data_IF_889705221193
#
_entry.id   IF_889705221193
#
_cell.length_a   1.000
_cell.length_b   1.000
_cell.length_c   1.000
_cell.angle_alpha   90.00
_cell.angle_beta   90.00
_cell.angle_gamma   90.00
#
_symmetry.space_group_name_H-M   'P 1'
#
loop_
_entity.id
_entity.type
_entity.pdbx_description
1 polymer ?
#
# COMPACT_ATOMS: atom_id res chain seq x y z
N UNK A 1 -37.48 34.00 -5.93
CA UNK A 1 -36.58 33.35 -5.09
C UNK A 1 -35.42 32.63 -4.93
N UNK A 2 -34.24 33.28 -5.85
CA UNK A 2 -33.34 32.43 -6.42
C UNK A 2 -31.65 33.47 -5.88
N UNK A 3 -31.30 33.03 -4.54
CA UNK A 3 -29.78 33.36 -4.19
C UNK A 3 -29.84 33.08 -2.29
N UNK A 4 -29.40 31.49 -3.05
CA UNK A 4 -27.63 31.29 -1.51
C UNK A 4 -27.51 30.01 -2.15
N UNK A 5 -27.09 29.55 -3.18
CA UNK A 5 -25.74 28.50 -3.28
C UNK A 5 -24.67 29.37 -2.70
N UNK A 6 -24.43 29.57 -1.47
CA UNK A 6 -22.66 29.93 -1.16
C UNK A 6 -21.53 28.68 -1.98
N UNK A 7 -20.95 29.45 -2.55
CA UNK A 7 -19.66 29.06 -2.93
C UNK A 7 -19.15 27.81 -1.59
N UNK A 8 -18.84 27.16 -1.79
CA UNK A 8 -17.71 26.18 -0.77
C UNK A 8 -16.62 26.60 -2.12
N UNK A 9 -15.97 27.94 -1.86
CA UNK A 9 -14.28 27.92 -2.19
C UNK A 9 -13.78 27.17 -1.78
N UNK A 10 -13.43 25.65 -2.44
CA UNK A 10 -12.25 25.14 -2.44
C UNK A 10 -11.30 25.52 -2.52
N UNK A 11 -10.49 26.06 -1.07
CA UNK A 11 -9.45 26.39 -0.88
C UNK A 11 -8.26 25.53 -1.43
N UNK A 12 -8.48 25.68 -3.25
CA UNK A 12 -6.96 25.22 -3.62
C UNK A 12 -5.66 25.84 -1.85
N UNK A 13 -5.49 24.62 -1.35
CA UNK A 13 -4.17 25.14 -1.19
C UNK A 13 -3.28 24.66 -1.93
N UNK A 14 -2.82 25.69 -2.38
CA UNK A 14 -2.62 26.28 -4.09
C UNK A 14 -1.09 24.93 -4.37
N UNK A 15 -1.69 24.60 -5.48
CA UNK A 15 -0.94 23.62 -6.50
C UNK A 15 0.28 24.02 -6.53
N UNK A 16 0.92 25.49 -6.42
CA UNK A 16 1.73 26.07 -6.23
C UNK A 16 2.54 25.67 -4.95
N UNK A 17 1.75 25.37 -3.56
CA UNK A 17 2.96 25.33 -2.49
C UNK A 17 3.20 24.11 -2.66
N UNK A 18 2.49 22.79 -2.64
CA UNK A 18 2.79 21.72 -2.89
C UNK A 18 3.81 21.14 -4.11
N UNK A 19 3.58 21.82 -5.49
CA UNK A 19 4.91 21.90 -6.42
C UNK A 19 6.08 22.23 -5.71
N UNK A 20 5.95 23.69 -5.52
CA UNK A 20 7.28 24.13 -4.73
C UNK A 20 8.39 23.28 -3.88
N UNK A 21 7.74 22.56 -2.37
CA UNK A 21 7.73 21.36 -2.66
C UNK A 21 8.21 20.11 -2.45
N UNK A 22 7.85 19.80 -3.73
CA UNK A 22 8.25 18.59 -4.34
C UNK A 22 9.42 18.93 -5.58
N UNK A 23 9.64 20.46 -5.93
CA UNK A 23 10.57 20.88 -6.60
C UNK A 23 11.84 20.43 -5.94
N UNK A 24 11.73 21.42 -4.56
CA UNK A 24 12.54 20.84 -3.37
C UNK A 24 13.12 19.50 -2.90
N UNK A 25 12.24 18.27 -3.00
CA UNK A 25 12.37 17.16 -2.76
C UNK A 25 13.25 16.37 -3.78
N UNK A 26 12.42 16.80 -5.09
CA UNK A 26 13.52 16.27 -6.53
C UNK A 26 14.62 16.65 -6.47
N UNK A 27 14.99 17.87 -6.06
CA UNK A 27 15.86 18.50 -6.38
C UNK A 27 17.36 18.26 -5.33
N UNK A 28 16.52 18.04 -3.92
CA UNK A 28 17.46 16.51 -3.15
C UNK A 28 17.80 15.17 -3.29
N UNK A 29 16.89 14.79 -3.90
CA UNK A 29 16.69 13.30 -4.14
C UNK A 29 18.25 13.68 -5.31
N UNK A 30 17.83 14.39 -6.39
CA UNK A 30 18.52 14.53 -7.72
C UNK A 30 20.15 14.93 -7.20
N UNK A 31 20.10 16.10 -6.21
CA UNK A 31 21.63 15.64 -5.21
C UNK A 31 22.09 14.88 -5.14
N UNK A 32 21.85 13.78 -4.42
CA UNK A 32 21.88 12.40 -4.20
C UNK A 32 22.71 11.67 -5.07
N UNK A 33 22.04 11.56 -5.94
CA UNK A 33 22.53 10.99 -7.11
C UNK A 33 23.44 11.28 -8.08
N UNK A 34 23.54 12.72 -8.36
CA UNK A 34 24.75 13.66 -8.81
C UNK A 34 26.06 13.04 -8.31
N UNK A 35 26.29 12.67 -7.12
CA UNK A 35 27.65 12.14 -5.79
C UNK A 35 28.03 10.81 -6.66
N UNK A 36 26.77 10.31 -7.15
CA UNK A 36 27.13 8.41 -7.00
C UNK A 36 26.99 8.49 -8.52
N UNK A 37 26.38 9.08 -9.77
CA UNK A 37 26.33 9.06 -11.38
C UNK A 37 28.66 8.75 -11.44
N UNK A 38 27.91 7.74 -12.59
CA UNK A 38 29.80 7.05 -12.79
C UNK A 38 29.08 6.58 -14.23
N UNK A 39 28.08 7.24 -15.16
CA UNK A 39 28.15 6.48 -16.09
C UNK A 39 29.15 7.57 -17.15
N UNK A 40 29.52 6.46 -18.19
CA UNK A 40 30.19 7.51 -19.53
C UNK A 40 29.44 7.55 -20.52
N UNK A 41 28.05 7.00 -20.72
CA UNK A 41 27.29 6.66 -22.22
C UNK A 41 26.28 7.02 -21.54
N UNK A 42 25.78 8.11 -20.92
CA UNK A 42 24.58 9.25 -20.26
C UNK A 42 25.19 10.65 -19.59
N UNK A 43 24.84 11.69 -19.93
CA UNK A 43 25.48 12.60 -19.75
C UNK A 43 24.57 13.07 -18.20
N UNK A 44 24.69 13.64 -16.99
CA UNK A 44 23.67 13.43 -16.02
C UNK A 44 22.72 13.98 -16.19
N UNK A 45 23.13 14.96 -17.02
CA UNK A 45 21.72 16.26 -17.27
C UNK A 45 20.35 15.19 -18.11
N UNK A 46 20.64 14.47 -18.36
CA UNK A 46 19.27 13.45 -19.42
C UNK A 46 19.32 12.24 -18.46
N UNK A 47 20.37 11.88 -17.41
CA UNK A 47 19.53 11.22 -16.33
C UNK A 47 19.02 11.71 -15.43
N UNK A 48 19.08 12.92 -14.82
CA UNK A 48 18.09 13.92 -14.06
C UNK A 48 17.05 14.16 -14.44
N UNK A 49 16.81 14.53 -15.95
CA UNK A 49 15.48 14.58 -16.36
C UNK A 49 14.99 13.44 -16.64
N UNK A 50 15.24 12.19 -16.68
CA UNK A 50 14.40 11.25 -16.67
C UNK A 50 13.91 10.63 -15.19
N UNK A 51 15.00 10.97 -14.09
CA UNK A 51 14.64 10.74 -12.73
C UNK A 51 13.73 11.85 -12.35
N UNK A 52 13.59 13.18 -13.13
CA UNK A 52 12.81 13.87 -12.36
C UNK A 52 11.04 13.62 -12.77
N UNK A 53 11.18 13.42 -14.77
CA UNK A 53 9.87 12.62 -14.97
C UNK A 53 10.02 11.21 -14.56
N UNK A 54 10.38 10.00 -13.92
CA UNK A 54 9.92 9.21 -13.32
C UNK A 54 9.07 9.58 -11.77
N UNK A 55 9.76 10.51 -11.07
CA UNK A 55 9.57 11.01 -9.62
C UNK A 55 8.43 11.66 -9.23
N UNK A 56 8.34 12.50 -10.73
CA UNK A 56 6.95 13.59 -11.20
C UNK A 56 5.57 12.46 -11.27
N UNK A 57 5.94 11.22 -11.99
CA UNK A 57 4.83 10.21 -12.00
C UNK A 57 4.07 9.67 -11.14
N UNK A 58 5.35 9.11 -10.74
CA UNK A 58 5.06 8.13 -9.22
C UNK A 58 4.27 8.56 -8.21
N UNK A 59 4.71 10.04 -8.27
CA UNK A 59 3.86 11.25 -7.01
C UNK A 59 2.66 11.26 -7.31
N UNK A 60 2.39 11.84 -8.95
CA UNK A 60 0.88 12.12 -9.48
C UNK A 60 0.10 10.73 -9.04
N UNK A 61 0.84 9.78 -9.63
CA UNK A 61 0.01 8.31 -9.04
C UNK A 61 -0.10 8.05 -7.84
N UNK A 62 0.41 8.64 -7.09
CA UNK A 62 0.17 8.45 -5.69
C UNK A 62 -0.79 9.14 -5.01
N UNK A 63 -0.82 10.65 -5.64
CA UNK A 63 -1.76 11.79 -4.88
C UNK A 63 -3.43 11.12 -5.54
N UNK A 64 -3.63 10.61 -6.71
CA UNK A 64 -4.40 10.17 -7.83
C UNK A 64 -5.30 9.01 -6.98
N UNK A 65 -4.01 7.99 -6.55
CA UNK A 65 -4.32 7.19 -6.21
C UNK A 65 -5.25 7.22 -4.69
N UNK A 66 -4.43 7.63 -3.32
CA UNK A 66 -4.92 8.29 -2.58
C UNK A 66 -6.14 9.06 -2.57
N UNK A 67 -6.57 9.67 -3.57
CA UNK A 67 -7.29 10.80 -3.33
C UNK A 67 -8.58 10.11 -4.17
N UNK A 68 -8.61 8.96 -5.12
CA UNK A 68 -9.38 7.86 -5.34
C UNK A 68 -9.76 7.00 -4.55
N UNK A 69 -9.50 6.57 -3.58
CA UNK A 69 -9.15 5.56 -2.39
C UNK A 69 -10.50 6.17 -1.88
N UNK A 70 -9.64 7.15 -0.72
CA UNK A 70 -10.61 8.42 -0.03
C UNK A 70 -11.62 8.58 -0.53
N UNK A 71 -12.08 9.04 -1.80
CA UNK A 71 -13.55 9.48 -2.76
C UNK A 71 -14.13 7.93 -2.60
N UNK A 72 -14.20 6.63 -3.03
CA UNK A 72 -14.40 5.48 -3.11
C UNK A 72 -14.78 5.72 -1.58
N UNK A 73 -14.57 5.64 -0.49
CA UNK A 73 -14.88 5.10 0.78
C UNK A 73 -15.70 6.23 1.55
N UNK A 74 -15.74 7.57 0.87
CA UNK A 74 -16.90 8.66 1.00
C UNK A 74 -18.05 8.42 0.21
N UNK A 75 -17.98 7.40 -0.46
CA UNK A 75 -19.28 7.61 -1.44
C UNK A 75 -19.75 6.16 -1.15
N UNK A 76 -19.11 5.14 -0.57
CA UNK A 76 -19.84 3.78 -0.33
C UNK A 76 -20.30 3.79 1.26
N UNK A 77 -19.37 4.47 2.08
CA UNK A 77 -19.91 4.91 3.79
C UNK A 77 -20.64 6.21 4.10
N UNK A 78 -21.10 6.63 2.75
CA UNK A 78 -22.05 8.01 3.15
C UNK A 78 -20.45 9.39 3.50
N UNK A 79 -20.98 10.72 3.36
CA UNK A 79 -19.73 11.57 3.64
C UNK A 79 -19.74 11.90 4.81
N UNK A 80 -20.84 11.39 5.77
CA UNK A 80 -20.80 11.93 7.16
C UNK A 80 -19.87 10.55 8.42
N UNK A 81 -19.48 9.54 7.49
CA UNK A 81 -18.72 8.42 8.63
C UNK A 81 -17.51 8.83 8.36
N UNK A 82 -16.64 9.47 7.23
CA UNK A 82 -15.47 9.80 7.04
C UNK A 82 -14.41 10.83 7.06
N UNK A 83 -15.51 12.07 7.62
CA UNK A 83 -15.21 13.13 7.47
C UNK A 83 -13.46 13.91 8.25
N UNK A 84 -12.44 14.01 7.46
CA UNK A 84 -11.43 14.31 8.31
C UNK A 84 -11.82 15.89 9.25
N UNK A 85 -11.53 15.61 10.47
CA UNK A 85 -11.47 17.44 10.89
C UNK A 85 -10.29 18.31 10.12
N UNK A 86 -10.44 18.97 9.74
CA UNK A 86 -9.64 20.23 9.18
C UNK A 86 -8.29 20.22 10.11
N UNK A 87 -8.67 19.89 11.51
CA UNK A 87 -7.38 20.89 12.54
C UNK A 87 -6.52 19.18 12.69
N UNK A 88 -6.91 18.31 11.58
CA UNK A 88 -5.79 16.86 12.10
C UNK A 88 -4.95 17.39 10.69
N UNK A 89 -6.06 17.86 9.26
CA UNK A 89 -4.94 17.82 8.34
C UNK A 89 -3.40 19.00 8.85
N UNK A 90 -3.19 19.42 9.81
CA UNK A 90 -2.12 20.81 9.92
C UNK A 90 -1.06 20.46 10.23
N UNK A 91 -0.98 18.60 10.69
CA UNK A 91 0.00 18.26 11.15
C UNK A 91 1.25 18.03 9.86
N UNK A 92 0.53 18.07 8.67
CA UNK A 92 0.89 17.58 7.53
C UNK A 92 1.74 18.43 6.75
N UNK A 93 1.14 19.49 7.39
CA UNK A 93 1.71 21.08 6.83
C UNK A 93 3.05 21.29 7.53
N UNK A 94 3.39 20.74 8.40
CA UNK A 94 5.27 20.88 9.68
C UNK A 94 5.25 19.37 9.24
N UNK A 95 6.28 19.19 8.63
CA UNK A 95 7.22 17.86 7.92
C UNK A 95 7.57 17.62 9.56
N UNK A 96 8.44 18.30 9.92
CA UNK A 96 9.26 17.85 11.13
C UNK A 96 8.60 17.62 12.59
N UNK A 97 6.85 17.92 12.91
CA UNK A 97 5.84 17.47 13.40
C UNK A 97 5.60 15.94 12.91
N UNK A 98 5.52 15.80 11.82
CA UNK A 98 5.17 14.70 11.17
C UNK A 98 5.60 13.65 11.28
N UNK A 99 7.25 14.11 10.91
CA UNK A 99 7.93 12.84 11.11
C UNK A 99 8.24 12.46 12.86
N UNK A 100 8.34 13.46 13.66
CA UNK A 100 8.20 13.23 15.29
C UNK A 100 7.22 12.41 15.62
N UNK A 101 5.95 12.66 14.92
CA UNK A 101 4.80 12.22 15.60
C UNK A 101 4.53 10.31 14.85
N UNK A 102 5.04 10.26 13.66
CA UNK A 102 5.56 8.95 13.31
C UNK A 102 6.87 8.21 13.96
N UNK A 103 7.98 8.76 14.16
CA UNK A 103 9.30 8.03 15.08
C UNK A 103 8.31 7.91 16.14
N UNK A 104 7.71 8.33 17.13
CA UNK A 104 6.43 8.20 18.51
C UNK A 104 5.65 7.08 18.18
N UNK A 105 6.07 6.41 17.07
CA UNK A 105 4.90 5.35 16.42
C UNK A 105 3.31 5.73 16.69
N UNK A 106 2.74 6.90 15.85
CA UNK A 106 1.43 6.87 15.81
C UNK A 106 1.37 6.94 14.75
N UNK A 107 0.32 6.15 13.99
CA UNK A 107 0.28 5.61 12.54
C UNK A 107 -0.66 6.83 12.08
N UNK A 108 -0.33 6.74 10.64
CA UNK A 108 -0.94 8.04 9.50
C UNK A 108 -2.49 8.41 9.89
N UNK A 109 -3.22 6.43 9.98
CA UNK A 109 -5.08 6.86 10.17
C UNK A 109 -4.94 7.26 11.41
N UNK A 110 -4.27 7.14 12.46
CA UNK A 110 -4.94 8.16 13.98
C UNK A 110 -4.06 8.99 13.94
N UNK A 111 -2.84 10.36 13.20
CA UNK A 111 -3.12 11.38 12.64
C UNK A 111 -4.46 12.08 12.53
N UNK A 112 -4.90 11.04 11.13
CA UNK A 112 -6.37 11.78 10.50
C UNK A 112 -7.43 11.88 11.71
N UNK A 113 -7.06 10.92 12.55
CA UNK A 113 -8.18 11.22 13.57
C UNK A 113 -9.28 9.76 13.09
N UNK A 114 -8.68 8.67 12.57
CA UNK A 114 -9.36 7.74 12.15
C UNK A 114 -9.44 6.92 13.65
N UNK A 115 -9.90 5.52 14.04
CA UNK A 115 -9.95 4.46 14.78
C UNK A 115 -10.25 3.81 14.30
N UNK A 116 -9.79 2.18 14.95
CA UNK A 116 -9.88 1.05 14.70
C UNK A 116 -11.15 0.57 14.00
N UNK A 117 -11.94 0.97 14.71
CA UNK A 117 -13.75 0.65 13.69
C UNK A 117 -13.50 1.59 12.06
N UNK A 118 -12.80 2.42 12.06
CA UNK A 118 -13.11 3.25 10.73
C UNK A 118 -12.41 2.65 9.97
N UNK A 119 -10.88 2.08 10.40
CA UNK A 119 -10.13 1.31 9.33
C UNK A 119 -11.34 -0.66 8.66
N UNK A 120 -11.92 -0.79 10.20
CA UNK A 120 -12.59 -1.96 9.68
C UNK A 120 -13.56 -1.82 8.80
N UNK A 121 -14.38 -0.75 8.88
CA UNK A 121 -15.24 -0.55 8.04
C UNK A 121 -14.93 -0.28 6.68
N UNK A 122 -13.57 0.29 6.13
CA UNK A 122 -12.85 0.45 5.35
C UNK A 122 -12.68 -0.30 4.42
N UNK A 123 -11.74 -1.72 5.34
CA UNK A 123 -11.49 -2.96 5.28
C UNK A 123 -12.70 -3.89 4.30
N UNK A 124 -14.15 -3.77 5.20
CA UNK A 124 -15.21 -4.46 4.69
C UNK A 124 -15.70 -3.72 3.45
N UNK A 125 -15.31 -2.35 3.10
CA UNK A 125 -16.03 -1.92 1.34
C UNK A 125 -14.93 -2.50 1.07
N UNK A 126 -13.42 -2.20 0.93
CA UNK A 126 -12.55 -3.58 -0.06
C UNK A 126 -12.66 -4.69 -0.31
N UNK A 127 -13.25 -5.26 0.95
CA UNK A 127 -13.62 -6.55 0.38
C UNK A 127 -14.73 -6.77 -0.63
N UNK A 128 -15.88 -5.93 -0.05
CA UNK A 128 -17.33 -6.01 -0.56
C UNK A 128 -17.05 -5.66 -2.46
N UNK A 129 -15.97 -4.88 -2.31
CA UNK A 129 -15.78 -4.56 -3.85
C UNK A 129 -15.18 -5.57 -4.64
N UNK A 130 -14.23 -6.27 -4.20
CA UNK A 130 -13.55 -7.66 -4.20
C UNK A 130 -14.54 -8.94 -4.90
N UNK A 131 -15.11 -9.01 -4.25
CA UNK A 131 -16.05 -9.75 -3.90
C UNK A 131 -17.25 -9.40 -5.47
N UNK A 132 -17.78 -8.06 -5.28
CA UNK A 132 -18.52 -7.75 -6.69
C UNK A 132 -17.29 -7.76 -7.89
N UNK A 133 -16.48 -7.69 -8.24
CA UNK A 133 -15.54 -7.85 -9.12
C UNK A 133 -15.06 -6.07 -9.21
N UNK A 134 -15.49 -5.10 -8.48
CA UNK A 134 -14.84 -4.26 -8.74
C UNK A 134 -13.38 -3.65 -8.46
N UNK A 135 -12.44 -4.16 -8.90
CA UNK A 135 -11.44 -4.51 -8.53
C UNK A 135 -10.67 -3.41 -8.67
N UNK A 136 -10.74 -2.83 -10.05
CA UNK A 136 -10.09 -1.28 -9.78
C UNK A 136 -10.08 -0.22 -8.67
N UNK A 137 -11.81 -0.42 -8.47
CA UNK A 137 -12.35 0.44 -7.50
C UNK A 137 -11.28 -0.38 -5.95
N UNK A 138 -11.73 -1.06 -6.11
CA UNK A 138 -11.00 -1.91 -4.57
C UNK A 138 -9.43 -1.76 -4.02
N UNK A 139 -8.62 -1.68 -5.35
CA UNK A 139 -7.29 -1.74 -5.77
C UNK A 139 -7.13 -0.28 -5.31
N UNK A 140 -7.74 1.11 -5.50
CA UNK A 140 -8.00 2.35 -5.14
C UNK A 140 -7.93 2.30 -3.36
N UNK A 141 -9.01 1.67 -2.85
CA UNK A 141 -9.51 1.76 -1.72
C UNK A 141 -7.96 0.95 -0.49
N UNK A 142 -7.47 -0.21 -1.02
CA UNK A 142 -6.22 -0.91 -0.32
C UNK A 142 -5.28 -0.19 -0.59
N UNK A 143 -5.03 0.18 -1.45
CA UNK A 143 -3.82 1.58 -1.61
C UNK A 143 -3.84 2.58 -0.77
N UNK A 144 -4.87 3.25 -0.69
CA UNK A 144 -5.09 4.15 0.64
C UNK A 144 -5.21 3.58 2.05
N UNK A 145 -5.43 2.54 2.23
CA UNK A 145 -5.25 1.36 3.17
C UNK A 145 -3.60 1.46 3.88
N UNK A 146 -2.54 0.84 2.83
CA UNK A 146 -1.20 0.81 2.78
C UNK A 146 -0.84 1.85 3.62
N UNK A 147 -0.98 3.16 2.79
CA UNK A 147 -0.88 4.29 3.36
C UNK A 147 -1.13 4.90 4.54
N UNK A 148 -2.22 4.66 4.66
CA UNK A 148 -2.54 4.89 6.49
C UNK A 148 -2.11 4.28 7.76
N UNK A 149 -2.41 2.94 7.03
CA UNK A 149 -1.92 1.87 8.13
C UNK A 149 -1.13 0.69 7.79
N UNK A 150 0.19 0.87 7.32
CA UNK A 150 1.02 0.12 6.53
C UNK A 150 1.60 -0.56 7.54
N UNK A 151 1.18 -0.78 8.57
CA UNK A 151 1.25 -2.11 9.73
C UNK A 151 0.56 -3.23 9.69
N UNK A 152 -0.81 -2.62 8.86
CA UNK A 152 -1.75 -3.84 9.23
C UNK A 152 -1.73 -4.34 7.47
N UNK A 153 -0.76 -5.75 7.48
CA UNK A 153 -0.78 -7.06 6.49
C UNK A 153 -1.79 -7.19 5.63
N UNK A 154 -2.99 -7.72 6.51
CA UNK A 154 -4.29 -7.59 5.74
C UNK A 154 -4.37 -6.93 4.45
N UNK A 155 -3.60 -5.69 4.30
CA UNK A 155 -4.38 -4.47 3.49
C UNK A 155 -3.35 -4.76 2.18
N UNK A 156 -2.17 -5.01 2.42
CA UNK A 156 -0.90 -5.53 1.81
C UNK A 156 -1.71 -6.54 0.73
N UNK A 157 -2.28 -7.81 1.63
CA UNK A 157 -2.65 -8.91 0.85
C UNK A 157 -3.78 -8.63 0.11
N UNK A 158 -4.78 -7.46 0.61
CA UNK A 158 -6.01 -7.41 -0.05
C UNK A 158 -5.58 -6.33 -1.40
N UNK A 159 -4.42 -5.56 -1.45
CA UNK A 159 -3.73 -4.96 -2.61
C UNK A 159 -3.55 -5.92 -3.67
N UNK A 160 -2.74 -6.48 -3.41
CA UNK A 160 -2.13 -7.63 -4.04
C UNK A 160 -3.24 -8.44 -4.60
N UNK A 161 -4.12 -8.62 -4.23
CA UNK A 161 -5.52 -10.04 -4.32
C UNK A 161 -6.34 -8.75 -5.88
N UNK A 162 -5.82 -7.46 -5.52
CA UNK A 162 -6.55 -6.76 -6.55
C UNK A 162 -5.87 -6.89 -7.79
N UNK A 163 -4.18 -6.69 -7.20
CA UNK A 163 -3.91 -6.29 -8.66
C UNK A 163 -3.44 -7.86 -9.35
N UNK A 164 -3.54 -9.11 -8.64
CA UNK A 164 -3.21 -10.28 -9.59
C UNK A 164 -4.75 -10.45 -9.92
N UNK A 165 -5.82 -9.81 -10.10
CA UNK A 165 -7.19 -9.95 -10.60
C UNK A 165 -7.58 -9.30 -11.73
N UNK A 166 -6.28 -8.13 -11.91
CA UNK A 166 -6.35 -6.74 -12.63
C UNK A 166 -5.07 -6.88 -13.86
N UNK A 167 -4.12 -8.38 -13.33
CA UNK A 167 -3.38 -8.99 -14.10
C UNK A 167 -1.63 -8.26 -13.72
N UNK A 168 -1.43 -7.81 -12.89
CA UNK A 168 -0.39 -7.00 -12.72
C UNK A 168 0.58 -8.28 -11.28
N UNK A 169 0.90 -9.42 -12.32
CA UNK A 169 1.58 -10.20 -11.30
C UNK A 169 2.52 -10.02 -10.45
N UNK A 170 3.29 -9.32 -10.95
CA UNK A 170 4.86 -8.76 -10.33
C UNK A 170 4.51 -7.64 -8.95
N UNK A 171 3.86 -7.21 -9.27
CA UNK A 171 3.04 -5.70 -8.43
C UNK A 171 2.44 -6.69 -7.12
N UNK A 172 2.04 -7.76 -7.73
CA UNK A 172 1.01 -8.35 -6.37
C UNK A 172 2.01 -9.42 -5.71
N UNK A 173 2.91 -9.65 -6.30
CA UNK A 173 3.72 -10.71 -5.56
C UNK A 173 4.72 -9.73 -4.74
N UNK A 174 5.10 -8.63 -5.22
CA UNK A 174 5.77 -7.66 -4.00
C UNK A 174 4.89 -7.31 -3.02
N UNK A 175 3.89 -7.61 -3.46
CA UNK A 175 2.70 -6.45 -2.28
C UNK A 175 2.67 -7.75 -1.11
N UNK A 176 2.02 -9.08 -1.80
CA UNK A 176 2.50 -10.31 -0.53
C UNK A 176 3.77 -10.27 -0.03
N UNK A 177 4.84 -10.65 -0.53
CA UNK A 177 6.15 -10.37 0.25
C UNK A 177 6.33 -9.47 1.31
N UNK A 178 5.62 -7.94 0.97
CA UNK A 178 5.41 -6.65 1.86
C UNK A 178 4.84 -7.44 2.80
N UNK A 179 3.75 -8.03 2.70
CA UNK A 179 2.89 -8.53 3.52
C UNK A 179 3.07 -9.21 4.64
N UNK A 180 4.04 -10.21 4.09
CA UNK A 180 5.07 -10.90 4.74
C UNK A 180 6.08 -10.76 5.87
N UNK A 181 6.55 -9.33 5.10
CA UNK A 181 7.94 -8.57 5.82
C UNK A 181 6.87 -8.31 7.06
N UNK A 182 5.86 -7.63 6.83
CA UNK A 182 4.93 -6.91 8.03
C UNK A 182 4.42 -7.72 8.82
N UNK A 183 3.55 -8.69 8.81
CA UNK A 183 3.55 -10.20 9.46
C UNK A 183 3.85 -11.60 9.06
N UNK A 184 4.72 -11.77 9.08
CA UNK A 184 5.21 -13.09 9.10
C UNK A 184 4.52 -14.49 9.91
N UNK A 185 3.53 -14.04 10.50
CA UNK A 185 2.93 -15.19 11.07
C UNK A 185 1.86 -15.28 10.05
N UNK A 186 1.35 -14.55 9.75
CA UNK A 186 -0.10 -14.61 9.12
C UNK A 186 -0.18 -15.29 7.48
N UNK A 187 -0.42 -16.79 7.49
CA UNK A 187 -0.44 -17.73 6.75
C UNK A 187 -1.23 -17.24 5.34
N UNK A 188 -1.92 -16.17 5.44
CA UNK A 188 -2.73 -15.91 4.16
C UNK A 188 -1.93 -15.28 3.37
N UNK A 189 -0.56 -14.37 3.67
CA UNK A 189 0.16 -13.84 2.65
C UNK A 189 1.02 -14.27 2.18
N UNK A 190 1.68 -15.42 2.49
CA UNK A 190 2.19 -17.10 1.85
C UNK A 190 1.20 -17.46 1.00
N UNK A 191 0.29 -17.81 1.67
CA UNK A 191 -0.92 -18.87 1.02
C UNK A 191 -1.22 -17.94 -0.63
N UNK A 192 -1.74 -16.59 -0.42
CA UNK A 192 -1.67 -16.00 -1.77
C UNK A 192 -0.06 -15.84 -2.19
N UNK A 193 0.55 -15.69 -1.78
CA UNK A 193 1.79 -16.01 -2.76
C UNK A 193 2.22 -16.80 -3.62
N UNK A 194 2.24 -18.13 -2.79
CA UNK A 194 2.31 -19.63 -3.26
C UNK A 194 1.35 -19.58 -4.29
N UNK A 195 -0.06 -19.14 -4.25
CA UNK A 195 -1.12 -19.82 -4.98
C UNK A 195 -0.84 -18.77 -6.39
N UNK A 196 -0.11 -17.30 -6.31
CA UNK A 196 0.11 -16.95 -7.71
C UNK A 196 1.20 -17.42 -7.58
N UNK A 197 2.32 -17.36 -7.40
CA UNK A 197 3.58 -18.76 -8.24
C UNK A 197 3.04 -19.83 -9.03
N UNK A 198 1.89 -20.83 -8.03
CA UNK A 198 1.26 -21.55 -9.10
C UNK A 198 0.30 -21.28 -10.14
N UNK A 199 -0.37 -20.48 -10.26
CA UNK A 199 -0.68 -19.77 -11.33
C UNK A 199 0.31 -19.43 -12.16
N UNK A 200 1.58 -18.68 -11.99
CA UNK A 200 2.37 -18.75 -12.89
C UNK A 200 2.76 -20.27 -13.40
N UNK A 201 2.90 -21.23 -13.31
CA UNK A 201 3.60 -22.56 -13.23
C UNK A 201 4.82 -22.51 -12.84
N UNK A 202 5.38 -21.41 -11.72
CA UNK A 202 6.71 -21.56 -11.11
C UNK A 202 6.49 -22.02 -10.20
N UNK A 203 6.39 -23.48 -9.81
CA UNK A 203 6.19 -24.60 -8.48
C UNK A 203 7.49 -24.40 -7.68
N UNK A 204 8.64 -24.59 -8.71
CA UNK A 204 9.70 -24.06 -7.86
C UNK A 204 9.74 -23.29 -6.75
N UNK A 205 9.45 -21.99 -7.33
CA UNK A 205 9.43 -21.44 -6.32
C UNK A 205 8.46 -21.14 -5.66
N UNK A 206 7.38 -21.82 -5.61
CA UNK A 206 6.21 -21.77 -4.68
C UNK A 206 6.68 -23.26 -3.76
N UNK A 207 7.01 -24.11 -3.81
CA UNK A 207 7.67 -25.24 -3.20
C UNK A 207 9.04 -24.74 -2.17
N UNK A 208 9.83 -23.95 -2.39
CA UNK A 208 10.85 -23.03 -1.55
C UNK A 208 10.44 -22.35 -0.81
N UNK A 209 9.17 -21.59 -0.94
CA UNK A 209 8.81 -20.75 -0.05
C UNK A 209 7.87 -21.47 0.75
N UNK A 210 7.47 -22.20 0.29
CA UNK A 210 6.49 -22.95 1.38
C UNK A 210 7.20 -23.55 2.85
N UNK A 211 8.63 -24.29 1.72
CA UNK A 211 9.43 -24.69 2.84
C UNK A 211 10.24 -23.82 3.55
N UNK A 212 10.74 -22.66 3.52
CA UNK A 212 11.38 -21.55 4.34
C UNK A 212 10.22 -21.45 5.00
N UNK A 213 8.99 -21.08 5.29
CA UNK A 213 8.05 -20.59 5.98
C UNK A 213 7.97 -21.52 6.56
N UNK A 214 7.65 -23.00 6.41
CA UNK A 214 7.89 -24.06 7.21
C UNK A 214 8.50 -23.88 8.36
N UNK A 215 10.13 -24.23 7.76
CA UNK A 215 11.24 -24.32 8.49
C UNK A 215 10.98 -22.74 9.61
N UNK A 216 10.73 -21.76 9.21
CA UNK A 216 10.45 -19.97 10.38
C UNK A 216 9.27 -20.97 11.46
N UNK A 217 8.43 -21.18 10.76
CA UNK A 217 7.85 -22.12 11.82
C UNK A 217 8.26 -22.97 12.94
N UNK A 218 9.05 -24.02 12.20
CA UNK A 218 9.44 -24.95 13.31
C UNK A 218 10.69 -24.47 13.98
N UNK A 219 11.05 -23.54 13.92
CA UNK A 219 12.38 -22.47 14.54
C UNK A 219 11.49 -22.00 15.98
N UNK A 220 10.08 -21.78 15.26
CA UNK A 220 9.21 -21.05 16.78
C UNK A 220 8.34 -21.81 17.05
N UNK A 221 8.56 -23.25 17.61
CA UNK A 221 7.56 -24.53 17.97
C UNK A 221 6.65 -23.75 19.35
N UNK A 222 7.36 -23.00 20.29
CA UNK A 222 6.52 -22.52 21.39
C UNK A 222 5.85 -21.68 21.07
N UNK A 223 5.49 -20.65 19.89
CA UNK A 223 4.24 -19.67 19.51
C UNK A 223 3.52 -20.67 19.36
N UNK A 224 2.17 -19.67 19.82
CA UNK A 224 1.09 -20.13 19.56
C UNK A 224 0.58 -20.32 17.73
N UNK A 225 0.79 -19.17 17.10
CA UNK A 225 0.89 -19.29 15.92
C UNK A 225 1.42 -20.27 14.98
N UNK A 226 2.59 -20.90 15.59
CA UNK A 226 3.96 -22.27 14.79
C UNK A 226 2.84 -23.36 13.87
N UNK A 227 2.48 -23.27 14.78
CA UNK A 227 1.34 -24.84 14.61
C UNK A 227 0.28 -24.43 13.54
N UNK A 228 -0.08 -23.43 13.30
CA UNK A 228 -1.26 -22.82 12.50
C UNK A 228 -0.59 -22.47 10.85
N UNK A 229 0.48 -21.76 10.95
CA UNK A 229 1.25 -21.27 9.54
C UNK A 229 1.72 -22.76 9.30
N UNK A 230 2.82 -23.57 10.45
CA UNK A 230 2.96 -25.03 9.26
C UNK A 230 1.88 -25.91 8.85
N UNK A 231 0.71 -25.77 9.61
CA UNK A 231 -0.53 -26.61 9.05
C UNK A 231 -0.92 -26.78 7.80
N UNK A 232 -0.95 -25.17 7.42
CA UNK A 232 -1.66 -24.40 6.08
C UNK A 232 -0.82 -24.52 5.36
N UNK A 233 0.95 -24.55 5.27
CA UNK A 233 1.77 -24.21 4.63
C UNK A 233 1.70 -26.17 3.77
N UNK A 234 1.86 -27.31 4.99
CA UNK A 234 2.51 -28.93 4.84
C UNK A 234 1.02 -28.71 3.49
N UNK A 235 -0.04 -28.60 3.70
CA UNK A 235 -1.37 -28.74 3.66
C UNK A 235 -1.36 -28.13 2.13
N UNK A 236 -1.19 -27.05 1.70
CA UNK A 236 -0.35 -26.27 0.34
C UNK A 236 0.65 -26.83 -0.45
N UNK A 237 1.43 -27.41 0.25
CA UNK A 237 2.20 -28.14 -0.44
C UNK A 237 2.32 -29.34 -1.05
N UNK A 238 1.63 -29.88 0.07
CA UNK A 238 1.03 -31.25 -0.44
C UNK A 238 0.07 -31.03 -1.81
N UNK A 239 -0.64 -30.11 -2.19
CA UNK A 239 -1.63 -29.68 -2.88
C UNK A 239 -0.25 -29.69 -4.19
N UNK A 240 0.44 -28.62 -4.18
CA UNK A 240 1.57 -28.80 -4.94
C UNK A 240 2.00 -29.71 -5.79
N UNK A 241 2.54 -30.75 -5.10
CA UNK A 241 3.23 -31.76 -5.23
C UNK A 241 1.69 -33.09 -6.11
N UNK A 242 0.47 -32.60 -5.94
CA UNK A 242 -0.53 -33.58 -6.40
C UNK A 242 -0.62 -33.06 -7.98
N UNK A 243 0.38 -32.00 -8.38
CA UNK A 243 0.07 -31.49 -9.95
C UNK A 243 0.87 -32.25 -10.48
N UNK A 244 1.77 -33.17 -10.37
CA UNK A 244 2.65 -33.95 -10.96
C UNK A 244 2.37 -35.28 -10.97
#
# INVERSE_FOLDING_TARGET
MRKKVRAIKRERVSDKSVDAALKKYFDAAVRGEKRTHQSNLEPFAEYERQLREKMTHAFRFFQRSFSNGYRVLVTELHIQAVKIDPEKLKIFDDPKALIKALEAGNSIYQLLGFTEDTLNAFYKVARQLIETRAFAKARDVCYFLTIIAPEISQFWICLGRCDVALGSFDTAMHLFLKAIDVDPTDPLAYLDAINLLVQMHDYQRAINLCNAAIRFAKDHTAASWSKQLRDSLEHKLKQIFALF
#
